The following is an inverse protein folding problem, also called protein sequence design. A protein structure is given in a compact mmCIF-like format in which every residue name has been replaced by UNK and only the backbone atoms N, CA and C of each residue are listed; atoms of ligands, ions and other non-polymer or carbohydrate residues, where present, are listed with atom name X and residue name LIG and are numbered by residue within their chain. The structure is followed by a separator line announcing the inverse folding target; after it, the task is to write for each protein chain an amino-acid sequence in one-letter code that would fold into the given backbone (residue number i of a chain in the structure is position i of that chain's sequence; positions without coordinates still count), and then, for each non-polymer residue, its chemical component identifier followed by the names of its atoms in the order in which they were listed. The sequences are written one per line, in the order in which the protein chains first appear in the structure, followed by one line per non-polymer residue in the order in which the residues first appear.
data_IF_007601658280
#
_entry.id   IF_007601658280
#
_cell.length_a   1.000
_cell.length_b   1.000
_cell.length_c   1.000
_cell.angle_alpha   90.00
_cell.angle_beta   90.00
_cell.angle_gamma   90.00
#
_symmetry.space_group_name_H-M   'P 1'
#
loop_
_entity.id
_entity.type
_entity.pdbx_description
1 polymer ?
#
# COMPACT_ATOMS: atom_id res chain seq x y z
N UNK A 1 14.44 25.08 11.36
CA UNK A 1 14.44 24.40 12.60
C UNK A 1 13.83 23.02 12.17
N UNK A 2 14.99 22.02 11.58
CA UNK A 2 14.35 21.15 10.31
C UNK A 2 14.77 19.57 10.62
N UNK A 3 15.41 19.25 11.70
CA UNK A 3 15.99 18.07 11.74
C UNK A 3 14.85 16.99 12.64
N UNK A 4 14.16 17.29 13.50
CA UNK A 4 13.40 16.05 14.38
C UNK A 4 12.44 15.38 13.60
N UNK A 5 11.65 16.17 12.17
CA UNK A 5 10.66 15.11 11.49
C UNK A 5 11.17 14.41 10.60
N UNK A 6 12.38 14.21 9.99
CA UNK A 6 13.02 13.14 9.47
C UNK A 6 13.26 11.77 9.72
N UNK A 7 13.92 11.84 11.29
CA UNK A 7 13.72 10.64 11.97
C UNK A 7 12.34 10.16 12.48
N UNK A 8 11.34 10.29 12.90
CA UNK A 8 10.21 10.03 12.68
C UNK A 8 9.97 9.24 11.48
N UNK A 9 10.04 9.61 10.63
CA UNK A 9 9.36 8.67 9.22
C UNK A 9 10.44 7.76 8.82
N UNK A 10 11.52 7.62 8.95
CA UNK A 10 12.80 6.56 9.13
C UNK A 10 12.21 5.66 10.06
N UNK A 11 11.95 5.97 11.67
CA UNK A 11 11.33 4.85 12.36
C UNK A 11 10.14 4.43 11.95
N UNK A 12 8.99 5.09 11.30
CA UNK A 12 8.02 4.57 11.01
C UNK A 12 8.22 3.55 9.42
N UNK A 13 9.22 3.97 8.96
CA UNK A 13 9.31 2.55 7.97
C UNK A 13 10.62 1.46 8.46
N UNK A 14 10.93 1.91 9.58
CA UNK A 14 11.94 0.42 10.45
C UNK A 14 10.28 -0.06 10.95
N UNK A 15 9.61 0.46 11.53
CA UNK A 15 8.79 -0.72 12.59
C UNK A 15 7.83 -1.07 11.65
N UNK A 16 7.76 -0.61 10.26
CA UNK A 16 6.25 -1.08 9.16
C UNK A 16 7.20 -2.33 8.57
N UNK A 17 8.33 -1.73 8.29
CA UNK A 17 9.78 -3.45 7.53
C UNK A 17 9.48 -4.05 8.56
N UNK A 18 9.80 -4.10 9.70
CA UNK A 18 10.55 -5.14 10.66
C UNK A 18 8.50 -5.83 10.84
N UNK A 19 7.61 -5.54 11.54
CA UNK A 19 6.68 -5.86 11.40
C UNK A 19 6.09 -6.64 10.50
N UNK A 20 5.94 -5.69 9.15
CA UNK A 20 6.71 -6.20 7.86
C UNK A 20 7.00 -7.83 7.62
N UNK A 21 8.31 -7.95 8.09
CA UNK A 21 9.16 -9.17 7.31
C UNK A 21 8.52 -10.40 8.70
N UNK A 22 8.25 -9.81 9.80
CA UNK A 22 7.44 -10.56 10.79
C UNK A 22 6.57 -11.37 10.20
N UNK A 23 6.14 -11.45 9.44
CA UNK A 23 4.70 -11.90 9.23
C UNK A 23 3.42 -11.21 9.64
N UNK A 24 3.71 -10.01 10.26
CA UNK A 24 2.10 -9.35 10.98
C UNK A 24 1.93 -8.26 9.95
N UNK A 25 1.17 -8.88 9.30
CA UNK A 25 0.30 -7.97 7.52
C UNK A 25 -0.29 -6.88 7.98
N UNK A 26 -1.13 -6.91 9.84
CA UNK A 26 -2.02 -6.54 9.88
C UNK A 26 -1.66 -5.77 10.75
N UNK A 27 -0.57 -5.57 11.64
CA UNK A 27 0.03 -4.82 12.92
C UNK A 27 0.73 -3.53 11.86
N UNK A 28 1.60 -4.29 10.74
CA UNK A 28 2.40 -3.31 9.78
C UNK A 28 0.93 -2.16 9.02
N UNK A 29 0.16 -2.74 9.23
CA UNK A 29 -0.88 -1.89 8.42
C UNK A 29 -1.73 -0.85 9.28
N UNK A 30 -1.74 -1.30 10.48
CA UNK A 30 -2.37 -0.23 11.63
C UNK A 30 -1.01 0.80 12.08
N UNK A 31 0.19 0.36 11.97
CA UNK A 31 1.42 1.19 11.97
C UNK A 31 1.06 2.13 10.73
N UNK A 32 0.80 1.77 9.60
CA UNK A 32 0.71 2.49 8.82
C UNK A 32 -0.20 3.45 8.64
N UNK A 33 -2.07 3.56 9.38
CA UNK A 33 -2.98 3.93 9.68
C UNK A 33 -2.50 5.14 10.94
N UNK A 34 -1.75 4.60 12.01
CA UNK A 34 -1.37 5.71 12.81
C UNK A 34 0.33 6.73 12.29
N UNK A 35 0.59 6.64 10.99
CA UNK A 35 1.89 6.94 10.59
C UNK A 35 0.86 7.94 10.03
N UNK A 36 0.04 8.08 9.29
CA UNK A 36 -0.90 9.12 8.54
C UNK A 36 -1.80 9.94 9.27
N UNK A 37 -2.03 9.30 10.34
CA UNK A 37 -3.28 9.75 11.83
C UNK A 37 -2.06 10.95 12.37
N UNK A 38 -0.39 10.75 12.28
CA UNK A 38 0.47 11.65 12.61
C UNK A 38 0.62 12.70 11.83
N UNK A 39 0.05 12.46 10.69
CA UNK A 39 0.25 13.32 9.64
C UNK A 39 1.62 13.18 8.86
N UNK A 40 2.46 11.82 9.14
CA UNK A 40 3.40 11.59 8.20
C UNK A 40 3.15 11.07 6.79
N UNK A 41 3.58 11.70 5.86
CA UNK A 41 3.17 10.93 4.68
C UNK A 41 3.99 9.97 4.43
N UNK A 42 3.23 8.54 3.48
CA UNK A 42 4.18 7.14 3.46
C UNK A 42 4.40 7.61 2.04
N UNK A 43 5.56 7.02 2.06
CA UNK A 43 6.29 7.20 0.96
C UNK A 43 6.80 5.41 0.28
N UNK A 44 7.26 5.61 -1.06
CA UNK A 44 7.49 3.91 -1.70
C UNK A 44 7.60 2.99 -0.95
N UNK A 45 8.75 3.20 -0.40
CA UNK A 45 9.43 2.19 0.59
C UNK A 45 8.01 1.75 1.85
N UNK A 46 7.42 2.13 2.64
CA UNK A 46 6.14 2.36 3.28
C UNK A 46 5.58 1.58 2.92
N UNK A 47 4.99 1.89 1.43
CA UNK A 47 3.99 1.00 0.53
C UNK A 47 4.74 -0.18 0.01
N UNK A 48 5.50 -0.62 -0.63
CA UNK A 48 6.16 -1.90 -0.45
C UNK A 48 6.08 -2.68 0.55
N UNK A 49 6.49 -2.15 1.60
CA UNK A 49 7.06 -2.90 3.01
C UNK A 49 5.53 -3.86 3.45
N UNK A 50 4.60 -2.72 3.85
CA UNK A 50 3.27 -3.36 3.63
C UNK A 50 2.69 -4.17 2.91
N UNK A 51 3.11 -4.02 1.23
CA UNK A 51 2.41 -4.89 0.41
C UNK A 51 3.31 -6.11 0.03
N UNK A 52 4.50 -5.60 0.36
CA UNK A 52 5.42 -7.24 0.28
C UNK A 52 4.92 -8.57 0.92
N UNK A 53 4.27 -7.89 1.93
CA UNK A 53 3.94 -9.48 3.06
C UNK A 53 2.81 -10.58 2.64
N UNK A 54 3.03 -11.52 3.08
CA UNK A 54 2.08 -12.86 2.52
C UNK A 54 0.72 -12.30 3.31
N UNK A 55 -0.53 -12.06 2.17
CA UNK A 55 -1.44 -12.11 2.79
C UNK A 55 -2.16 -13.47 3.22
N UNK A 56 -2.59 -12.89 4.49
CA UNK A 56 -3.24 -14.47 5.36
C UNK A 56 -4.99 -14.15 5.12
N UNK A 57 -5.26 -14.94 4.80
CA UNK A 57 -7.25 -14.97 4.57
C UNK A 57 -7.75 -13.57 5.74
N UNK A 58 -8.37 -12.84 4.66
CA UNK A 58 -8.75 -11.90 5.27
C UNK A 58 -7.80 -10.44 5.27
N UNK A 59 -7.09 -10.22 4.00
CA UNK A 59 -5.93 -9.32 3.90
C UNK A 59 -6.93 -8.46 3.34
N UNK A 60 -7.93 -8.27 2.14
CA UNK A 60 -8.85 -7.72 1.07
C UNK A 60 -8.93 -6.59 1.60
N UNK A 61 -9.27 -6.35 2.84
CA UNK A 61 -10.14 -5.05 3.17
C UNK A 61 -8.83 -3.69 3.05
N UNK A 62 -7.58 -4.35 3.96
CA UNK A 62 -7.16 -3.56 3.94
C UNK A 62 -6.31 -2.86 3.05
N UNK A 63 -6.24 -4.03 2.26
CA UNK A 63 -5.09 -4.07 0.80
C UNK A 63 -5.53 -2.97 -0.11
N UNK A 64 -7.34 -3.08 -0.18
CA UNK A 64 -7.95 -1.63 -0.82
C UNK A 64 -7.92 -0.04 -0.13
N UNK A 65 -7.86 -0.21 1.28
CA UNK A 65 -7.59 1.10 2.06
C UNK A 65 -5.90 1.57 1.52
N UNK A 66 -5.07 0.39 1.25
CA UNK A 66 -3.59 1.13 0.80
C UNK A 66 -3.73 1.14 -0.92
N UNK A 67 -4.51 0.48 -1.56
CA UNK A 67 -4.40 0.88 -2.64
C UNK A 67 -5.37 2.09 -2.89
N UNK A 68 -6.38 2.70 -2.18
CA UNK A 68 -6.75 4.08 -2.28
C UNK A 68 -5.88 5.31 -1.81
N UNK A 69 -5.52 4.78 -0.83
CA UNK A 69 -4.22 5.84 -0.44
C UNK A 69 -3.22 6.55 -1.36
N UNK A 70 -2.95 4.93 -1.65
CA UNK A 70 -1.01 4.99 -3.09
C UNK A 70 -2.08 6.07 -4.24
N UNK A 71 -3.42 5.10 -4.66
CA UNK A 71 -4.27 6.37 -5.44
C UNK A 71 -4.35 8.07 -5.39
N UNK A 72 -4.47 8.09 -4.49
CA UNK A 72 -4.78 9.54 -3.67
C UNK A 72 -3.21 10.46 -3.40
N UNK A 73 -2.28 9.33 -3.79
CA UNK A 73 -0.92 10.16 -3.69
C UNK A 73 -0.42 10.20 -4.71
N UNK A 74 0.52 11.33 -4.50
CA UNK A 74 1.75 11.19 -6.09
C UNK A 74 2.81 9.92 -6.34
N UNK A 75 2.12 9.10 -5.86
CA UNK A 75 2.51 7.76 -5.59
C UNK A 75 2.59 7.04 -7.47
N UNK A 76 0.72 7.60 -7.60
CA UNK A 76 0.46 6.52 -9.30
C UNK A 76 0.76 6.39 -9.60
N UNK A 77 2.71 6.89 -10.18
CA UNK A 77 3.46 6.68 -11.34
C UNK A 77 4.37 5.78 -10.70
N UNK A 78 4.37 5.09 -9.49
CA UNK A 78 5.67 4.40 -8.85
C UNK A 78 5.91 3.11 -9.70
N UNK A 79 6.36 2.31 -10.08
CA UNK A 79 6.02 0.92 -10.58
C UNK A 79 6.49 -0.50 -9.61
N UNK A 80 7.06 0.38 -8.74
CA UNK A 80 7.57 -0.63 -7.53
C UNK A 80 5.91 -0.39 -6.40
N UNK A 81 5.42 0.16 -6.30
CA UNK A 81 4.27 0.11 -5.62
C UNK A 81 3.44 -0.03 -6.39
N UNK A 82 3.08 0.25 -8.02
CA UNK A 82 2.19 -0.72 -9.02
C UNK A 82 2.68 -2.09 -8.76
N UNK A 83 3.93 -3.19 -8.45
CA UNK A 83 3.85 -4.47 -8.57
C UNK A 83 4.06 -4.90 -7.21
N UNK A 84 3.54 -3.83 -6.34
CA UNK A 84 3.30 -4.41 -4.98
C UNK A 84 2.05 -4.88 -4.63
N UNK A 85 1.40 -4.17 -5.13
CA UNK A 85 0.01 -4.18 -5.17
C UNK A 85 -0.68 -5.50 -5.94
N UNK A 86 -0.17 -5.57 -6.91
CA UNK A 86 -0.48 -6.45 -8.13
C UNK A 86 0.22 -7.59 -7.47
N UNK A 87 0.92 -8.10 -6.88
CA UNK A 87 1.66 -9.26 -5.95
C UNK A 87 1.02 -9.73 -5.05
N UNK A 88 0.54 -8.30 -4.13
CA UNK A 88 -0.81 -8.67 -3.27
C UNK A 88 -2.29 -8.78 -3.42
N UNK A 89 -2.96 -8.62 -4.46
CA UNK A 89 -3.97 -9.02 -5.21
C UNK A 89 -3.85 -10.27 -5.37
N UNK A 90 -2.58 -10.85 -5.92
CA UNK A 90 -2.73 -12.07 -6.49
C UNK A 90 -2.27 -13.20 -5.15
N UNK A 91 -2.10 -12.81 -4.35
CA UNK A 91 -2.02 -13.63 -2.72
C UNK A 91 -2.92 -13.67 -2.14
N UNK A 92 -3.50 -12.37 -1.89
CA UNK A 92 -4.75 -12.08 -1.04
C UNK A 92 -5.99 -12.69 -1.18
N UNK A 93 -6.04 -14.02 -2.53
CA UNK A 93 -7.19 -14.19 -3.06
C UNK A 93 -7.58 -14.10 -4.02
N UNK A 94 -6.78 -14.26 -4.97
CA UNK A 94 -7.59 -14.61 -6.62
C UNK A 94 -8.68 -13.86 -7.47
N UNK A 95 -8.62 -12.25 -6.78
CA UNK A 95 -9.71 -11.53 -7.98
C UNK A 95 -8.78 -11.11 -8.86
N UNK A 96 -8.50 -11.85 -9.80
CA UNK A 96 -7.80 -11.40 -11.12
C UNK A 96 -9.33 -10.99 -11.88
N UNK A 97 -10.31 -11.83 -11.90
CA UNK A 97 -11.50 -12.08 -12.25
C UNK A 97 -12.65 -10.92 -12.14
N UNK A 98 -12.13 -9.80 -11.34
CA UNK A 98 -13.60 -8.35 -11.26
C UNK A 98 -12.55 -6.83 -11.05
N UNK A 99 -11.56 -7.11 -10.52
CA UNK A 99 -10.65 -5.86 -10.23
C UNK A 99 -9.55 -5.73 -10.86
N UNK A 100 -9.34 -6.92 -11.94
CA UNK A 100 -8.19 -6.27 -12.98
C UNK A 100 -8.49 -5.53 -14.18
N UNK A 101 -10.11 -5.53 -13.90
CA UNK A 101 -10.26 -4.51 -14.84
C UNK A 101 -9.95 -2.67 -14.57
N UNK A 102 -10.24 -3.28 -13.19
CA UNK A 102 -9.95 -1.34 -12.52
C UNK A 102 -8.31 -1.05 -12.57
N UNK A 103 -7.60 -1.95 -12.40
CA UNK A 103 -6.29 -2.26 -12.08
C UNK A 103 -5.68 -1.72 -13.89
N UNK A 104 -6.54 -2.27 -14.89
CA UNK A 104 -6.26 -2.19 -15.92
C UNK A 104 -6.49 0.00 -16.43
N UNK A 105 -7.91 -0.21 -15.77
CA UNK A 105 -8.02 1.46 -16.32
C UNK A 105 -7.26 2.64 -15.50
N UNK A 106 -6.69 1.86 -14.48
CA UNK A 106 -5.94 2.71 -13.42
C UNK A 106 -4.52 2.78 -14.39
N UNK A 107 -3.91 1.49 -14.15
CA UNK A 107 -2.24 1.45 -15.56
C UNK A 107 -2.39 1.79 -17.29
N UNK A 108 -3.77 2.07 -17.70
CA UNK A 108 -3.94 2.13 -19.35
C UNK A 108 -4.48 4.19 -19.15
N UNK A 109 -5.14 4.59 -17.72
CA UNK A 109 -5.28 5.84 -17.62
C UNK A 109 -6.91 6.27 -18.08
N UNK A 110 -7.41 4.69 -18.71
CA UNK A 110 -9.04 5.34 -19.30
C UNK A 110 -10.03 5.50 -18.36
N UNK A 111 -10.79 6.08 -18.31
CA UNK A 111 -12.05 6.47 -17.63
C UNK A 111 -12.88 5.60 -18.80
N UNK A 112 -13.65 4.74 -18.51
CA UNK A 112 -14.68 4.72 -19.13
C UNK A 112 -15.95 4.80 -17.86
N UNK A 113 -16.86 5.70 -18.79
CA UNK A 113 -17.82 6.08 -18.39
C UNK A 113 -19.06 5.09 -18.83
N UNK A 114 -19.54 4.21 -18.18
CA UNK A 114 -20.45 3.34 -18.96
C UNK A 114 -21.90 4.16 -18.84
N UNK A 115 -22.68 3.83 -20.31
CA UNK A 115 -23.58 4.14 -20.67
C UNK A 115 -24.63 4.77 -19.59
#
# INVERSE_FOLDING_TARGET
MENHHLHCRIVWNVMIGVCAESGHGYEAFELFRQMQQEGFAPDPMTYTSILNQNASNGALEWVREVHTCASNSKLKSDVRVGNALVNMYAKSGGILRKHGMCLMEWLLGTSFHGP
#
